data_IF_634020934721
#
_entry.id   IF_634020934721
#
_cell.length_a   1.000
_cell.length_b   1.000
_cell.length_c   1.000
_cell.angle_alpha   90.00
_cell.angle_beta   90.00
_cell.angle_gamma   90.00
#
_symmetry.space_group_name_H-M   'P 1'
#
loop_
_entity.id
_entity.type
_entity.pdbx_description
1 polymer ?
#
# COMPACT_ATOMS: atom_id res chain seq x y z
N UNK A 1 -12.43 25.62 -62.08
CA UNK A 1 -11.63 25.04 -62.80
C UNK A 1 -10.38 25.13 -61.20
N UNK A 2 -10.36 23.94 -60.27
CA UNK A 2 -9.14 24.20 -59.56
C UNK A 2 -8.92 22.57 -59.23
N UNK A 3 -7.28 22.48 -59.24
CA UNK A 3 -5.93 21.39 -59.36
C UNK A 3 -6.55 20.07 -58.14
N UNK A 4 -7.15 19.24 -58.31
CA UNK A 4 -6.74 18.26 -57.55
C UNK A 4 -5.35 17.91 -57.45
N UNK A 5 -4.75 18.15 -56.22
CA UNK A 5 -3.75 17.58 -55.87
C UNK A 5 -3.57 15.95 -54.95
N UNK A 6 -3.38 15.21 -55.84
CA UNK A 6 -2.69 13.57 -55.15
C UNK A 6 -1.80 13.93 -54.64
N UNK A 7 -2.62 12.91 -53.45
CA UNK A 7 -1.67 12.53 -51.93
C UNK A 7 -0.84 11.07 -52.79
N UNK A 8 0.69 10.91 -52.17
CA UNK A 8 1.60 9.85 -52.62
C UNK A 8 1.65 9.07 -51.70
N UNK A 9 0.67 7.89 -53.03
CA UNK A 9 0.73 6.54 -52.58
C UNK A 9 2.13 5.74 -52.38
N UNK A 10 2.41 5.04 -51.15
CA UNK A 10 3.33 4.56 -50.80
C UNK A 10 4.07 4.00 -49.99
N UNK A 11 3.09 3.21 -48.58
CA UNK A 11 3.32 2.41 -47.74
C UNK A 11 2.39 1.32 -47.68
N UNK A 12 3.34 0.10 -47.68
CA UNK A 12 2.56 -1.14 -47.96
C UNK A 12 1.98 -1.14 -46.53
N UNK A 13 0.38 -1.51 -46.56
CA UNK A 13 -0.46 -1.92 -45.42
C UNK A 13 -0.16 -3.23 -45.51
N UNK A 14 0.51 -3.64 -43.50
CA UNK A 14 0.68 -5.11 -43.24
C UNK A 14 -0.43 -5.79 -43.74
N UNK A 15 -0.28 -6.92 -44.00
CA UNK A 15 -1.65 -7.59 -44.39
C UNK A 15 -2.41 -8.05 -42.73
N UNK A 16 -3.81 -7.13 -43.15
CA UNK A 16 -4.69 -7.02 -41.93
C UNK A 16 -5.46 -8.48 -41.74
N UNK A 17 -5.01 -9.58 -41.36
CA UNK A 17 -5.58 -11.03 -40.83
C UNK A 17 -6.63 -10.52 -40.15
N UNK A 18 -8.02 -10.47 -41.23
CA UNK A 18 -9.65 -10.33 -40.85
C UNK A 18 -9.66 -11.51 -39.47
N UNK A 19 -9.14 -10.31 -37.80
CA UNK A 19 -10.47 -11.49 -37.23
C UNK A 19 -11.33 -11.68 -37.14
N UNK A 20 -12.04 -13.06 -37.60
CA UNK A 20 -13.18 -13.69 -37.50
C UNK A 20 -13.47 -13.33 -35.98
N UNK A 21 -14.72 -12.66 -35.83
CA UNK A 21 -15.27 -12.47 -34.56
C UNK A 21 -15.73 -13.87 -34.12
N UNK A 22 -16.04 -14.56 -34.44
CA UNK A 22 -16.05 -15.49 -33.47
C UNK A 22 -15.59 -16.24 -33.45
N UNK A 23 -14.08 -16.53 -33.58
CA UNK A 23 -13.42 -17.56 -32.78
C UNK A 23 -12.45 -16.94 -31.46
N UNK A 24 -12.63 -17.56 -30.30
CA UNK A 24 -12.51 -17.53 -29.12
C UNK A 24 -10.73 -17.20 -29.00
N UNK A 25 -10.51 -15.82 -28.61
CA UNK A 25 -9.12 -15.47 -28.14
C UNK A 25 -8.52 -17.20 -27.82
N UNK A 26 -7.01 -16.58 -28.28
CA UNK A 26 -6.36 -17.67 -28.11
C UNK A 26 -6.25 -17.60 -26.09
N UNK A 27 -6.18 -16.91 -25.19
CA UNK A 27 -6.76 -16.30 -24.14
C UNK A 27 -7.52 -16.99 -23.25
N UNK A 28 -8.63 -17.25 -23.77
CA UNK A 28 -10.29 -18.19 -23.64
C UNK A 28 -9.99 -19.42 -23.85
N UNK A 29 -8.73 -20.28 -24.06
CA UNK A 29 -8.56 -21.29 -24.71
C UNK A 29 -7.74 -21.78 -23.31
N UNK A 30 -8.09 -23.39 -22.73
CA UNK A 30 -6.82 -23.53 -21.57
C UNK A 30 -5.46 -23.94 -22.53
N UNK A 31 -4.18 -23.95 -21.89
CA UNK A 31 -3.03 -23.66 -22.43
C UNK A 31 -2.93 -25.73 -22.51
N UNK A 32 -2.35 -25.99 -23.40
CA UNK A 32 -1.89 -27.34 -23.55
C UNK A 32 -0.92 -27.69 -24.49
N UNK A 33 -0.39 -28.75 -24.17
CA UNK A 33 1.27 -28.89 -24.65
C UNK A 33 0.77 -28.89 -26.32
N UNK A 34 -0.35 -28.49 -27.04
CA UNK A 34 -0.24 -28.56 -28.54
C UNK A 34 -0.72 -26.96 -28.33
N UNK A 35 -0.91 -26.47 -27.75
CA UNK A 35 -1.34 -24.79 -28.35
C UNK A 35 -0.17 -23.61 -27.26
N UNK A 36 0.44 -24.13 -25.84
CA UNK A 36 1.11 -23.00 -25.43
C UNK A 36 2.22 -22.11 -25.90
N UNK A 37 2.75 -22.62 -27.30
CA UNK A 37 3.24 -21.42 -27.86
C UNK A 37 2.36 -20.08 -28.54
N UNK A 38 1.18 -20.67 -28.71
CA UNK A 38 -0.04 -19.76 -29.29
C UNK A 38 -0.05 -18.77 -28.43
N UNK A 39 -0.10 -18.89 -27.09
CA UNK A 39 -0.23 -17.93 -26.12
C UNK A 39 0.95 -17.35 -25.87
N UNK A 40 2.03 -17.60 -26.27
CA UNK A 40 3.40 -17.03 -26.06
C UNK A 40 3.57 -15.35 -26.91
N UNK A 41 3.68 -14.23 -26.87
CA UNK A 41 4.05 -13.29 -27.35
C UNK A 41 5.70 -13.46 -27.69
N UNK A 42 6.22 -13.71 -28.82
CA UNK A 42 6.90 -14.06 -29.21
C UNK A 42 8.15 -12.78 -29.24
N UNK A 43 7.86 -11.52 -29.78
CA UNK A 43 8.07 -10.43 -29.86
C UNK A 43 9.00 -9.70 -28.38
N UNK A 44 7.60 -9.91 -27.68
CA UNK A 44 8.27 -9.35 -26.11
C UNK A 44 9.07 -10.16 -25.89
N UNK A 45 8.78 -11.30 -25.63
CA UNK A 45 9.60 -12.23 -25.16
C UNK A 45 11.28 -12.39 -25.61
N UNK A 46 11.03 -11.94 -26.74
CA UNK A 46 12.97 -11.75 -28.17
C UNK A 46 13.32 -10.34 -27.65
N UNK A 47 12.29 -9.52 -27.21
CA UNK A 47 13.15 -8.18 -26.43
C UNK A 47 13.58 -7.92 -25.36
N UNK A 48 12.58 -9.24 -23.99
CA UNK A 48 12.32 -8.69 -22.69
C UNK A 48 12.99 -9.94 -22.33
N UNK A 49 13.78 -11.15 -22.84
CA UNK A 49 14.35 -11.90 -22.27
C UNK A 49 15.51 -12.63 -23.18
N UNK A 50 15.26 -12.56 -24.80
CA UNK A 50 16.10 -12.54 -25.63
C UNK A 50 17.55 -11.80 -25.47
N UNK A 51 17.08 -10.69 -25.37
CA UNK A 51 18.27 -9.51 -26.18
C UNK A 51 19.04 -9.13 -24.61
N UNK A 52 18.52 -9.33 -23.54
CA UNK A 52 18.88 -9.01 -21.65
C UNK A 52 20.19 -10.45 -22.40
N UNK A 53 19.68 -11.86 -22.28
CA UNK A 53 20.65 -12.93 -22.35
C UNK A 53 21.50 -12.99 -23.03
N UNK A 54 21.14 -12.02 -24.02
CA UNK A 54 22.95 -11.22 -25.31
C UNK A 54 23.13 -10.74 -24.71
N UNK A 55 22.96 -9.48 -23.93
CA UNK A 55 23.55 -8.67 -23.67
C UNK A 55 24.80 -9.64 -22.58
N UNK A 56 23.94 -9.99 -21.64
CA UNK A 56 24.49 -10.92 -20.26
C UNK A 56 26.17 -11.89 -21.39
N UNK A 57 25.75 -12.43 -21.86
CA UNK A 57 26.45 -13.65 -22.50
C UNK A 57 27.41 -12.38 -23.09
N UNK A 58 27.36 -11.38 -23.98
CA UNK A 58 28.71 -10.65 -24.63
C UNK A 58 29.16 -9.49 -23.54
N UNK A 59 28.88 -9.61 -22.33
CA UNK A 59 29.16 -8.61 -21.20
C UNK A 59 30.24 -9.32 -20.98
N UNK A 60 30.73 -11.11 -21.00
CA UNK A 60 31.78 -11.92 -20.78
C UNK A 60 32.87 -10.87 -21.51
N UNK A 61 32.83 -10.86 -22.74
CA UNK A 61 33.70 -10.38 -23.77
C UNK A 61 33.84 -8.88 -23.51
N UNK A 62 33.03 -8.32 -23.20
CA UNK A 62 33.41 -6.98 -23.00
C UNK A 62 33.46 -6.01 -21.87
N UNK A 63 34.68 -6.04 -22.02
CA UNK A 63 35.91 -4.97 -20.38
C UNK A 63 34.62 -4.08 -20.18
N UNK A 64 34.12 -3.92 -18.47
CA UNK A 64 33.54 -2.83 -18.22
C UNK A 64 34.62 -1.70 -17.93
N UNK A 65 34.74 -1.01 -18.76
CA UNK A 65 35.72 0.65 -18.45
C UNK A 65 34.66 1.58 -17.55
N UNK A 66 35.40 2.11 -16.72
CA UNK A 66 34.85 2.69 -15.51
C UNK A 66 33.92 4.03 -15.85
N UNK A 67 34.06 4.45 -16.61
CA UNK A 67 33.55 5.58 -17.56
C UNK A 67 32.03 5.17 -18.09
N UNK A 68 31.96 3.70 -18.48
CA UNK A 68 30.75 3.21 -18.95
C UNK A 68 29.82 2.92 -18.05
N UNK A 69 30.95 2.74 -17.49
CA UNK A 69 29.95 1.95 -15.57
C UNK A 69 28.75 3.33 -15.51
N UNK A 70 29.83 4.54 -15.04
CA UNK A 70 28.98 5.44 -14.22
C UNK A 70 28.21 5.96 -15.71
N UNK A 71 28.44 6.14 -16.45
CA UNK A 71 27.67 6.44 -18.02
C UNK A 71 25.94 5.11 -17.50
N UNK A 72 26.04 4.32 -17.63
CA UNK A 72 25.40 3.27 -17.62
C UNK A 72 24.44 3.67 -16.64
N UNK A 73 24.97 3.75 -15.35
CA UNK A 73 24.42 3.94 -14.03
C UNK A 73 23.79 5.33 -14.19
N UNK A 74 24.07 6.74 -14.53
CA UNK A 74 23.60 7.95 -14.64
C UNK A 74 22.39 7.36 -15.53
N UNK A 75 22.57 6.77 -16.84
CA UNK A 75 21.34 7.08 -17.74
C UNK A 75 20.42 5.77 -17.70
N UNK A 76 20.86 4.94 -16.46
CA UNK A 76 20.05 3.99 -15.37
C UNK A 76 18.63 4.89 -15.19
N UNK A 77 19.26 6.08 -14.02
CA UNK A 77 18.27 6.96 -13.09
C UNK A 77 17.67 8.09 -14.06
N UNK A 78 18.40 8.76 -14.94
CA UNK A 78 17.72 9.34 -16.15
C UNK A 78 16.59 8.34 -16.81
N UNK A 79 16.79 7.39 -17.35
CA UNK A 79 15.46 6.75 -18.28
C UNK A 79 14.71 6.32 -16.75
N UNK A 80 15.14 5.75 -15.91
CA UNK A 80 13.96 5.27 -14.76
C UNK A 80 13.57 7.04 -14.64
N UNK A 81 14.00 7.75 -13.75
CA UNK A 81 13.16 8.99 -14.06
C UNK A 81 11.82 9.66 -14.78
N UNK A 82 12.42 9.08 -16.77
CA UNK A 82 11.51 9.23 -17.42
C UNK A 82 10.53 8.23 -17.18
N UNK A 83 10.41 7.11 -16.67
CA UNK A 83 9.05 6.68 -16.34
C UNK A 83 8.68 7.27 -14.75
N UNK A 84 9.07 7.20 -14.08
CA UNK A 84 8.57 7.80 -12.86
C UNK A 84 7.71 9.60 -12.71
N UNK A 85 8.56 9.96 -13.04
CA UNK A 85 8.34 11.36 -13.12
C UNK A 85 7.23 12.04 -14.33
N UNK A 86 8.06 11.28 -15.83
CA UNK A 86 6.88 11.17 -16.89
C UNK A 86 5.79 10.59 -16.93
N UNK A 87 5.90 9.10 -17.31
CA UNK A 87 5.26 8.28 -17.75
C UNK A 87 4.14 8.71 -16.50
N UNK A 88 4.50 8.10 -15.19
CA UNK A 88 3.72 7.66 -14.30
C UNK A 88 3.01 9.03 -13.50
N UNK A 89 3.81 9.77 -12.92
CA UNK A 89 3.15 10.84 -11.72
C UNK A 89 2.61 12.31 -13.30
N UNK A 90 3.70 12.60 -14.35
CA UNK A 90 3.39 13.87 -14.77
C UNK A 90 1.82 13.25 -15.87
N UNK A 91 2.14 11.95 -16.27
CA UNK A 91 1.19 11.55 -17.73
C UNK A 91 0.19 10.63 -17.09
N UNK A 92 0.20 9.53 -16.38
CA UNK A 92 -0.97 8.91 -15.73
C UNK A 92 -1.57 9.07 -14.71
N UNK A 93 -1.09 9.88 -13.90
CA UNK A 93 -1.60 10.57 -12.91
C UNK A 93 -1.99 11.91 -12.68
N UNK A 94 -1.53 12.69 -13.88
CA UNK A 94 -1.39 14.46 -13.71
C UNK A 94 -1.23 14.88 -12.07
N UNK A 95 -0.56 14.30 -11.63
CA UNK A 95 -0.20 14.59 -9.92
C UNK A 95 0.80 16.21 -10.14
N UNK A 96 1.33 16.53 -11.71
CA UNK A 96 1.94 17.98 -11.35
C UNK A 96 1.81 17.91 -12.91
N UNK A 97 2.19 19.27 -13.43
CA UNK A 97 2.19 20.31 -14.76
C UNK A 97 3.83 20.67 -14.77
N UNK A 98 4.09 20.50 -16.20
CA UNK A 98 5.63 20.39 -16.99
C UNK A 98 5.50 21.23 -17.77
N UNK A 99 6.96 22.17 -18.22
CA UNK A 99 6.83 23.03 -19.29
C UNK A 99 7.52 22.29 -19.88
N UNK A 100 7.64 22.74 -21.62
CA UNK A 100 7.65 22.18 -23.19
C UNK A 100 9.26 21.19 -22.83
N UNK A 101 10.26 21.97 -22.20
CA UNK A 101 11.42 21.54 -22.26
C UNK A 101 11.29 20.25 -21.49
N UNK A 102 10.60 20.36 -20.22
CA UNK A 102 10.73 18.88 -18.97
C UNK A 102 9.92 17.98 -19.85
N UNK A 103 8.61 18.23 -20.11
CA UNK A 103 7.80 16.97 -21.46
C UNK A 103 8.98 16.45 -22.49
N UNK A 104 9.71 16.94 -23.45
CA UNK A 104 10.27 16.48 -24.25
C UNK A 104 11.45 16.10 -23.49
N UNK A 105 12.07 16.38 -22.78
CA UNK A 105 13.37 15.27 -21.53
C UNK A 105 12.51 14.36 -21.37
N UNK A 106 11.51 14.20 -20.50
CA UNK A 106 11.23 12.97 -19.97
C UNK A 106 10.41 11.86 -21.12
N UNK A 107 9.87 12.30 -21.95
CA UNK A 107 9.36 11.36 -23.14
C UNK A 107 10.36 10.83 -23.69
N UNK A 108 11.64 11.48 -24.17
CA UNK A 108 12.94 11.19 -24.53
C UNK A 108 13.40 9.97 -23.63
N UNK A 109 13.52 10.01 -22.62
CA UNK A 109 14.57 9.34 -21.84
C UNK A 109 13.45 8.36 -21.51
N UNK A 110 12.10 8.32 -20.99
CA UNK A 110 11.13 7.44 -20.78
C UNK A 110 10.86 6.98 -22.07
N UNK A 111 11.20 7.20 -23.23
CA UNK A 111 11.36 6.33 -24.36
C UNK A 111 12.73 5.28 -24.37
N UNK A 112 13.90 5.78 -23.34
CA UNK A 112 14.54 5.01 -23.92
C UNK A 112 15.10 3.89 -22.75
N UNK A 113 13.49 3.66 -21.61
CA UNK A 113 13.22 2.77 -20.49
C UNK A 113 12.43 1.16 -21.69
N UNK A 114 12.28 1.79 -22.90
CA UNK A 114 11.63 0.50 -23.67
C UNK A 114 10.19 -0.11 -23.16
N UNK A 115 8.89 0.56 -22.83
CA UNK A 115 8.25 -0.18 -21.86
C UNK A 115 6.82 0.37 -22.36
N UNK A 116 6.96 0.57 -23.69
CA UNK A 116 6.06 0.98 -24.62
C UNK A 116 5.61 2.49 -24.29
N UNK A 117 4.77 3.08 -25.44
CA UNK A 117 5.01 4.23 -25.65
C UNK A 117 4.02 5.00 -24.05
N UNK A 118 4.35 6.27 -23.81
CA UNK A 118 3.58 7.45 -22.76
C UNK A 118 2.02 7.06 -23.00
N UNK A 119 1.21 6.93 -24.15
CA UNK A 119 -0.16 6.64 -24.44
C UNK A 119 -0.83 5.12 -23.88
N UNK A 120 0.25 4.44 -24.42
CA UNK A 120 -0.29 3.47 -24.41
C UNK A 120 0.18 2.58 -22.10
N UNK A 121 1.46 3.07 -22.01
CA UNK A 121 1.88 3.28 -20.53
C UNK A 121 0.81 3.79 -19.74
N UNK A 122 0.72 4.95 -19.73
CA UNK A 122 -0.78 6.02 -19.09
C UNK A 122 -2.00 5.08 -18.81
N UNK A 123 -2.04 4.61 -19.85
CA UNK A 123 -3.62 4.07 -20.17
C UNK A 123 -3.53 2.71 -19.31
N UNK A 124 -2.45 1.81 -19.25
CA UNK A 124 -2.98 0.69 -18.56
C UNK A 124 -2.68 0.51 -16.87
N UNK A 125 -1.46 1.96 -17.10
CA UNK A 125 -1.59 1.80 -15.63
C UNK A 125 -2.86 2.68 -14.71
N UNK A 126 -3.53 3.46 -15.69
CA UNK A 126 -4.68 3.83 -14.91
C UNK A 126 -5.83 3.11 -14.81
N UNK A 127 -5.67 1.69 -16.01
CA UNK A 127 -6.83 0.60 -15.77
C UNK A 127 -6.17 0.02 -14.51
N UNK A 128 -4.80 -0.25 -14.20
CA UNK A 128 -4.39 -0.84 -12.96
C UNK A 128 -5.17 -0.40 -12.13
N UNK A 129 -5.10 0.88 -11.75
CA UNK A 129 -5.51 1.54 -10.44
C UNK A 129 -7.17 1.66 -10.77
N UNK A 130 -7.53 1.54 -11.65
CA UNK A 130 -9.39 1.55 -11.67
C UNK A 130 -9.65 0.76 -11.40
N UNK A 131 -8.92 -0.96 -11.45
CA UNK A 131 -9.28 -2.10 -11.53
C UNK A 131 -8.32 -2.97 -10.91
N UNK A 132 -7.59 -2.60 -10.09
CA UNK A 132 -6.19 -3.16 -9.15
C UNK A 132 -7.18 -4.82 -8.94
N UNK A 133 -6.21 -5.96 -8.70
CA UNK A 133 -6.50 -6.56 -7.91
C UNK A 133 -7.91 -7.48 -8.27
N UNK A 134 -8.52 -7.13 -10.23
CA UNK A 134 -9.53 -7.66 -10.72
C UNK A 134 -9.31 -7.94 -12.02
N UNK A 135 -10.13 -9.65 -12.61
CA UNK A 135 -9.75 -9.43 -13.44
C UNK A 135 -9.53 -8.51 -15.03
N UNK A 136 -9.72 -6.76 -14.73
CA UNK A 136 -9.70 -5.92 -15.89
C UNK A 136 -8.06 -5.43 -15.18
N UNK A 137 -7.28 -6.06 -14.44
CA UNK A 137 -6.15 -5.20 -14.54
C UNK A 137 -5.28 -5.99 -15.28
N UNK A 138 -4.18 -5.15 -16.29
CA UNK A 138 -3.16 -5.69 -17.10
C UNK A 138 -2.47 -6.65 -16.32
N UNK A 139 -2.15 -6.44 -15.67
CA UNK A 139 -1.01 -7.07 -14.62
C UNK A 139 -1.15 -7.30 -13.24
N UNK A 140 -2.01 -7.72 -12.74
CA UNK A 140 -2.98 -8.25 -11.43
C UNK A 140 -2.02 -8.82 -10.82
N UNK A 141 -1.76 -8.88 -9.75
CA UNK A 141 -1.10 -9.57 -8.63
C UNK A 141 -1.80 -11.22 -7.95
N UNK A 142 -3.20 -11.25 -8.59
CA UNK A 142 -3.98 -12.04 -8.53
C UNK A 142 -3.44 -13.41 -9.24
N UNK A 143 -3.44 -13.20 -10.37
CA UNK A 143 -2.90 -14.06 -11.51
C UNK A 143 -1.16 -14.97 -10.88
N UNK A 144 -0.93 -14.47 -9.92
CA UNK A 144 0.46 -14.81 -9.77
C UNK A 144 1.66 -13.63 -9.63
N UNK A 145 2.57 -13.73 -8.61
CA UNK A 145 3.38 -12.66 -8.73
C UNK A 145 4.43 -13.27 -9.94
N UNK A 146 4.72 -14.18 -10.65
CA UNK A 146 5.93 -14.15 -11.82
C UNK A 146 5.11 -13.64 -12.92
N UNK A 147 3.76 -14.15 -12.81
CA UNK A 147 2.50 -13.01 -13.71
C UNK A 147 2.90 -11.57 -13.64
N UNK A 148 2.39 -11.29 -12.61
CA UNK A 148 2.24 -9.81 -12.80
C UNK A 148 4.02 -9.21 -12.28
N UNK A 149 5.01 -9.64 -12.38
CA UNK A 149 6.71 -9.29 -12.91
C UNK A 149 6.65 -9.35 -14.28
N UNK A 150 6.74 -10.73 -14.84
CA UNK A 150 7.48 -10.09 -16.29
C UNK A 150 5.69 -11.15 -17.35
N UNK A 151 4.80 -12.27 -16.61
CA UNK A 151 4.03 -13.21 -17.53
C UNK A 151 3.05 -11.98 -18.06
N UNK A 152 2.70 -11.22 -17.81
CA UNK A 152 1.79 -9.72 -18.44
C UNK A 152 2.41 -9.29 -19.80
N UNK A 153 3.49 -9.25 -20.21
CA UNK A 153 4.33 -8.49 -21.14
C UNK A 153 4.67 -10.18 -22.22
N UNK A 154 4.69 -11.10 -21.27
CA UNK A 154 5.63 -12.18 -22.27
C UNK A 154 4.21 -12.99 -23.11
N UNK A 155 3.27 -13.20 -22.15
CA UNK A 155 2.10 -13.67 -22.56
C UNK A 155 0.85 -12.72 -23.48
N UNK A 156 0.12 -13.16 -24.44
CA UNK A 156 -0.68 -12.38 -24.76
C UNK A 156 -1.91 -12.12 -24.29
N UNK A 157 -2.37 -11.23 -23.75
CA UNK A 157 -3.44 -10.38 -23.29
C UNK A 157 -4.67 -10.34 -24.55
N UNK A 158 -6.10 -10.66 -23.48
CA UNK A 158 -6.95 -10.27 -24.28
C UNK A 158 -7.37 -8.81 -24.25
N UNK A 159 -7.17 -8.12 -25.27
CA UNK A 159 -7.22 -6.83 -25.27
C UNK A 159 -8.86 -6.55 -24.96
N UNK A 160 -10.49 -7.13 -25.26
CA UNK A 160 -11.32 -7.17 -24.61
C UNK A 160 -11.40 -7.13 -22.97
N UNK A 161 -10.50 -8.01 -22.46
CA UNK A 161 -10.95 -8.21 -20.62
C UNK A 161 -10.13 -6.82 -20.15
N UNK A 162 -8.93 -6.14 -20.77
CA UNK A 162 -8.56 -5.13 -20.26
C UNK A 162 -9.58 -4.08 -19.32
N UNK A 163 -9.32 -3.84 -18.98
CA UNK A 163 -10.14 -2.51 -18.62
C UNK A 163 -10.23 -1.14 -18.98
N UNK A 164 -11.05 -0.09 -19.27
CA UNK A 164 -10.73 0.97 -20.32
C UNK A 164 -11.10 2.14 -19.53
N UNK A 165 -10.09 3.49 -19.65
CA UNK A 165 -9.67 4.29 -18.72
C UNK A 165 -9.91 5.91 -19.60
N UNK A 166 -10.62 6.92 -19.41
CA UNK A 166 -10.17 8.02 -19.98
C UNK A 166 -9.13 8.36 -20.04
N UNK A 167 -8.64 8.79 -21.50
CA UNK A 167 -7.32 9.24 -22.29
C UNK A 167 -7.18 10.45 -23.04
N UNK A 168 -8.40 10.88 -23.15
CA UNK A 168 -8.47 12.31 -23.86
C UNK A 168 -7.44 13.25 -23.95
N UNK A 169 -7.34 13.48 -22.74
CA UNK A 169 -5.78 14.05 -21.90
C UNK A 169 -4.42 13.76 -22.63
N UNK A 170 -4.22 12.48 -22.82
CA UNK A 170 -3.04 12.19 -23.25
C UNK A 170 -3.08 12.12 -25.23
N UNK A 171 -4.20 12.34 -25.33
CA UNK A 171 -4.61 12.29 -27.26
C UNK A 171 -4.87 13.58 -27.44
N UNK A 172 -4.80 14.96 -26.33
CA UNK A 172 -4.48 16.35 -26.49
C UNK A 172 -3.11 17.15 -26.64
N UNK A 173 -2.14 16.12 -25.02
CA UNK A 173 -0.92 16.60 -25.27
C UNK A 173 0.17 16.40 -26.64
N UNK A 174 0.72 17.51 -27.23
CA UNK A 174 1.08 16.83 -28.26
C UNK A 174 2.71 16.50 -28.54
N UNK A 175 3.43 16.13 -27.00
CA UNK A 175 4.77 15.29 -27.40
C UNK A 175 3.98 13.81 -26.85
N UNK A 176 3.00 13.74 -26.57
CA UNK A 176 2.59 12.14 -25.85
C UNK A 176 2.09 11.82 -26.98
N UNK A 177 1.17 12.58 -28.01
CA UNK A 177 0.83 12.09 -30.03
C UNK A 177 2.42 11.80 -30.86
N UNK A 178 3.07 13.30 -30.54
CA UNK A 178 4.36 12.65 -31.34
C UNK A 178 5.34 11.93 -30.65
N UNK A 179 5.42 11.26 -29.36
CA UNK A 179 6.11 10.06 -29.35
C UNK A 179 5.43 8.99 -29.05
N UNK A 180 4.00 8.85 -29.07
CA UNK A 180 3.47 7.59 -29.65
C UNK A 180 3.70 7.59 -31.20
N UNK A 181 3.50 8.29 -31.85
CA UNK A 181 3.65 7.78 -33.67
C UNK A 181 4.74 7.53 -33.83
N UNK A 182 5.70 8.22 -32.89
CA UNK A 182 7.29 8.18 -33.27
C UNK A 182 8.33 7.02 -32.70
N UNK A 183 7.34 6.11 -31.56
CA UNK A 183 8.11 5.58 -30.60
C UNK A 183 8.99 4.39 -30.85
N UNK A 184 8.98 3.63 -31.94
CA UNK A 184 9.70 2.84 -32.23
C UNK A 184 10.92 3.32 -32.61
N UNK A 185 11.09 4.88 -33.40
CA UNK A 185 12.59 5.68 -33.77
C UNK A 185 13.02 5.99 -32.42
N UNK A 186 11.65 6.47 -31.39
CA UNK A 186 12.33 6.87 -29.67
C UNK A 186 13.01 5.72 -29.35
N UNK A 187 12.59 4.49 -29.07
CA UNK A 187 13.34 3.30 -28.49
C UNK A 187 14.68 2.77 -29.24
N UNK A 188 14.78 3.01 -30.68
CA UNK A 188 16.02 2.53 -31.66
C UNK A 188 16.90 3.67 -30.63
N UNK A 189 16.84 5.19 -30.76
CA UNK A 189 17.48 5.77 -30.84
C UNK A 189 17.97 6.07 -29.10
N UNK A 190 16.55 6.33 -28.22
CA UNK A 190 17.03 6.74 -27.08
C UNK A 190 17.44 5.49 -26.32
N UNK A 191 16.52 4.36 -26.77
CA UNK A 191 17.57 2.99 -25.86
C UNK A 191 18.59 2.70 -26.41
N UNK A 192 19.17 2.42 -27.71
CA UNK A 192 20.19 1.47 -27.81
C UNK A 192 21.18 2.28 -28.60
N UNK A 193 21.00 3.32 -29.58
CA UNK A 193 22.17 4.15 -30.32
C UNK A 193 22.53 5.74 -29.33
N UNK A 194 21.90 6.14 -28.58
CA UNK A 194 22.19 7.38 -27.94
C UNK A 194 23.25 6.57 -27.05
N UNK A 195 22.60 5.81 -26.03
CA UNK A 195 24.00 5.82 -24.82
C UNK A 195 25.58 4.99 -25.88
N UNK A 196 25.11 4.52 -26.87
CA UNK A 196 26.44 4.03 -27.56
C UNK A 196 27.25 5.12 -28.38
N UNK A 197 26.51 6.13 -28.90
CA UNK A 197 27.12 7.58 -29.28
C UNK A 197 27.91 8.16 -28.13
N UNK A 198 27.05 8.23 -27.20
CA UNK A 198 27.64 8.88 -25.82
C UNK A 198 29.37 7.96 -25.10
N UNK A 199 29.13 6.82 -24.98
CA UNK A 199 30.27 5.85 -25.41
C UNK A 199 31.44 6.11 -26.09
N UNK A 200 31.31 5.88 -27.12
CA UNK A 200 31.84 5.70 -28.56
C UNK A 200 32.16 6.73 -28.87
N UNK A 201 31.63 8.15 -28.97
CA UNK A 201 31.98 9.60 -29.31
C UNK A 201 33.22 10.00 -27.77
N UNK A 202 32.32 10.10 -26.28
CA UNK A 202 32.97 10.64 -25.68
C UNK A 202 34.44 9.74 -25.18
N UNK A 203 34.73 8.85 -25.18
CA UNK A 203 35.80 7.63 -24.72
C UNK A 203 36.53 6.46 -25.53
N UNK A 204 35.27 6.45 -26.46
CA UNK A 204 35.92 5.28 -27.62
C UNK A 204 35.25 3.83 -27.34
N UNK A 205 34.26 3.96 -26.14
CA UNK A 205 33.82 2.82 -25.75
C UNK A 205 32.86 2.41 -26.44
N UNK A 206 32.74 2.10 -27.14
CA UNK A 206 31.16 1.50 -28.21
C UNK A 206 30.54 0.24 -27.98
N UNK A 207 31.40 -0.50 -27.97
CA UNK A 207 31.06 -2.01 -27.47
C UNK A 207 30.06 -1.47 -25.96
N UNK A 208 31.12 -1.28 -24.93
CA UNK A 208 30.64 -1.15 -23.84
C UNK A 208 29.30 -0.71 -23.59
N UNK A 209 29.17 0.91 -24.32
CA UNK A 209 27.97 1.59 -24.53
C UNK A 209 27.09 0.69 -25.23
N UNK A 210 26.48 0.12 -25.79
CA UNK A 210 26.06 -0.98 -26.79
C UNK A 210 25.87 -1.93 -25.42
N UNK A 211 26.49 -2.61 -24.76
CA UNK A 211 26.72 -3.74 -24.17
C UNK A 211 25.62 -3.24 -22.91
N UNK A 212 26.66 -2.39 -22.05
CA UNK A 212 26.15 -2.36 -20.65
C UNK A 212 25.05 -0.64 -20.28
N UNK A 213 25.51 0.14 -21.20
CA UNK A 213 24.05 0.97 -21.23
C UNK A 213 23.04 1.36 -22.21
N UNK A 214 23.31 0.72 -22.88
CA UNK A 214 22.01 0.05 -24.31
C UNK A 214 21.36 -1.03 -23.45
N UNK A 215 21.41 -2.52 -23.88
CA UNK A 215 21.12 -3.83 -23.37
C UNK A 215 20.55 -3.67 -21.67
N UNK A 216 22.21 -4.14 -21.32
CA UNK A 216 21.94 -4.58 -19.90
C UNK A 216 21.03 -3.58 -18.72
N UNK A 217 21.60 -1.85 -18.67
CA UNK A 217 20.81 -1.19 -18.80
C UNK A 217 18.92 -0.82 -18.98
N UNK A 218 18.83 -1.38 -20.14
CA UNK A 218 17.36 -1.41 -19.94
C UNK A 218 16.76 -2.67 -19.73
N UNK A 219 17.61 -3.71 -19.68
CA UNK A 219 16.94 -4.75 -18.66
C UNK A 219 16.83 -4.46 -17.21
N UNK A 220 17.69 -3.58 -16.48
CA UNK A 220 18.13 -3.63 -15.05
C UNK A 220 16.34 -2.59 -14.62
N UNK A 221 16.01 -1.49 -15.57
CA UNK A 221 15.50 -0.56 -15.38
C UNK A 221 14.12 -1.69 -16.15
N UNK A 222 13.75 -2.07 -16.25
CA UNK A 222 12.42 -3.03 -16.93
C UNK A 222 12.26 -3.47 -15.15
N UNK A 223 13.35 -4.68 -15.10
CA UNK A 223 13.16 -5.09 -13.82
C UNK A 223 12.54 -4.58 -12.64
N UNK A 224 13.33 -3.20 -12.65
CA UNK A 224 12.78 -2.46 -11.19
C UNK A 224 11.71 -1.79 -11.32
N UNK A 225 10.92 -1.45 -12.94
CA UNK A 225 9.54 -1.24 -12.91
C UNK A 225 8.74 -2.51 -13.01
N UNK A 226 9.21 -4.00 -13.10
CA UNK A 226 8.86 -4.63 -13.00
C UNK A 226 8.32 -5.47 -11.25
N UNK A 227 9.06 -5.03 -10.56
CA UNK A 227 9.11 -5.25 -9.71
C UNK A 227 7.61 -4.45 -8.74
N UNK A 228 7.45 -3.06 -9.40
CA UNK A 228 6.52 -2.46 -8.84
C UNK A 228 5.06 -3.11 -8.58
N UNK A 229 4.71 -3.64 -10.05
CA UNK A 229 3.94 -4.72 -10.22
C UNK A 229 4.13 -6.20 -9.50
N UNK A 230 4.70 -6.06 -8.99
CA UNK A 230 4.94 -7.50 -8.77
C UNK A 230 5.36 -7.58 -7.02
N UNK A 231 6.49 -6.87 -6.50
CA UNK A 231 6.85 -7.15 -5.45
C UNK A 231 5.96 -6.03 -4.61
N UNK A 232 5.45 -4.52 -4.74
CA UNK A 232 5.10 -3.63 -4.08
C UNK A 232 3.26 -4.01 -3.91
N UNK A 233 3.35 -5.36 -4.50
CA UNK A 233 1.73 -5.91 -4.31
C UNK A 233 1.64 -7.12 -3.62
N UNK A 234 3.11 -7.62 -2.93
CA UNK A 234 3.01 -8.79 -2.44
C UNK A 234 3.83 -8.19 -0.86
N UNK A 235 5.37 -7.74 -1.22
CA UNK A 235 6.10 -7.80 0.12
C UNK A 235 5.31 -5.86 0.62
N UNK A 236 5.58 -5.90 2.39
CA UNK A 236 5.51 -5.24 2.82
C UNK A 236 4.26 -4.65 3.58
N UNK A 237 4.00 -3.49 4.03
CA UNK A 237 2.75 -3.12 4.86
C UNK A 237 1.61 -2.54 4.20
N UNK A 238 0.58 -2.52 4.75
CA UNK A 238 -0.39 -1.79 4.26
C UNK A 238 -0.89 -0.47 4.76
N UNK A 239 -0.41 0.74 5.61
CA UNK A 239 -0.40 1.60 6.27
C UNK A 239 -1.86 2.62 5.90
N UNK A 240 -2.47 2.40 4.74
CA UNK A 240 -3.46 3.64 4.57
C UNK A 240 -4.78 2.94 4.14
N UNK A 241 -4.42 1.78 3.30
CA UNK A 241 -5.83 0.80 3.18
C UNK A 241 -5.27 -0.78 2.93
N UNK A 242 -6.51 -1.59 3.25
CA UNK A 242 -6.34 -2.75 2.59
C UNK A 242 -6.97 -4.09 2.01
N UNK A 243 -7.81 -3.19 1.56
CA UNK A 243 -8.78 -3.72 0.67
C UNK A 243 -8.18 -4.53 -0.60
N UNK A 244 -7.18 -3.99 -1.39
CA UNK A 244 -6.34 -4.48 -2.21
C UNK A 244 -4.71 -4.90 -1.93
N UNK A 245 -4.23 -5.45 -3.01
CA UNK A 245 -2.58 -5.85 -2.62
C UNK A 245 -1.20 -5.04 -2.43
N UNK A 246 -1.99 -3.67 -2.47
CA UNK A 246 -0.46 -2.59 -3.05
C UNK A 246 0.04 -2.42 -1.68
N UNK A 247 1.45 -2.23 -1.76
CA UNK A 247 1.94 -2.55 0.45
C UNK A 247 3.14 -1.31 0.09
N UNK A 248 3.89 -1.01 1.10
CA UNK A 248 4.41 -0.13 1.52
C UNK A 248 5.99 -0.87 1.85
N UNK A 249 6.92 -0.82 1.35
CA UNK A 249 7.99 -1.38 1.41
C UNK A 249 9.61 -0.74 0.96
N UNK A 250 10.61 -0.53 2.01
CA UNK A 250 11.75 0.34 1.74
C UNK A 250 12.47 -0.38 0.61
N UNK A 251 12.84 -1.82 0.61
CA UNK A 251 13.45 -2.45 -0.18
C UNK A 251 12.61 -2.16 -1.30
N UNK A 252 11.88 -2.17 -1.87
CA UNK A 252 11.20 -2.10 -3.25
C UNK A 252 11.10 -0.96 -3.39
N UNK A 253 11.15 0.46 -2.65
CA UNK A 253 11.46 1.28 -3.00
C UNK A 253 12.53 2.20 -3.29
N UNK A 254 14.06 1.02 -3.05
CA UNK A 254 15.36 1.53 -3.10
C UNK A 254 15.50 0.67 -4.89
N UNK A 255 14.65 -0.52 -4.60
CA UNK A 255 14.65 -1.09 -6.22
C UNK A 255 14.20 -0.37 -6.96
N UNK A 256 13.05 0.17 -6.84
CA UNK A 256 11.71 1.08 -7.54
C UNK A 256 12.06 2.62 -7.51
N UNK A 257 13.19 3.45 -7.18
CA UNK A 257 13.00 4.35 -7.46
C UNK A 257 12.77 5.48 -6.71
N UNK A 258 11.86 5.14 -5.56
CA UNK A 258 10.54 5.63 -4.47
C UNK A 258 9.69 4.79 -4.95
N UNK A 259 9.03 4.25 -6.07
CA UNK A 259 7.83 3.76 -6.59
C UNK A 259 6.94 2.34 -5.49
N UNK A 260 8.58 2.40 -4.61
CA UNK A 260 7.88 0.73 -3.21
C UNK A 260 7.10 1.32 -2.44
N UNK A 261 6.46 2.74 -1.84
CA UNK A 261 5.52 3.04 -1.35
C UNK A 261 4.27 2.81 -1.80
N UNK A 262 3.89 1.97 -2.25
CA UNK A 262 2.68 1.27 -3.22
C UNK A 262 1.42 1.95 -2.45
N UNK A 263 1.20 1.15 -1.77
CA UNK A 263 -0.02 0.98 -0.60
C UNK A 263 0.00 2.62 -0.46
N UNK A 264 0.11 3.63 0.16
CA UNK A 264 0.03 4.94 -0.21
C UNK A 264 -0.12 5.63 -1.56
N UNK A 265 0.68 5.46 -2.37
CA UNK A 265 0.36 5.40 -4.04
C UNK A 265 -0.76 4.96 -4.50
N UNK A 266 -1.26 4.17 -4.15
CA UNK A 266 -2.92 3.13 -4.66
C UNK A 266 -3.96 4.04 -4.32
N UNK A 267 -3.62 4.68 -2.51
CA UNK A 267 -4.66 5.22 -2.21
C UNK A 267 -5.34 6.98 -2.11
N UNK A 268 -3.80 7.43 -2.68
CA UNK A 268 -3.76 8.65 -3.03
C UNK A 268 -2.85 8.74 -4.75
N UNK A 269 -3.47 8.57 -5.46
CA UNK A 269 -2.70 8.66 -6.71
C UNK A 269 -2.14 9.76 -6.75
N UNK A 270 -3.42 11.13 -6.80
CA UNK A 270 -2.76 12.03 -7.56
C UNK A 270 -1.88 12.79 -6.73
N UNK A 271 -1.42 12.24 -5.64
CA UNK A 271 -0.01 13.16 -4.97
C UNK A 271 0.99 13.10 -5.89
N UNK A 272 2.07 13.72 -5.78
CA UNK A 272 2.99 13.90 -6.85
C UNK A 272 4.03 13.37 -6.11
N UNK A 273 4.06 12.63 -4.95
CA UNK A 273 4.97 11.85 -4.18
C UNK A 273 4.23 10.41 -3.60
N UNK A 274 5.55 9.14 -3.91
CA UNK A 274 4.46 7.75 -3.34
C UNK A 274 4.95 7.73 -2.19
N UNK A 275 6.51 9.01 -1.51
CA UNK A 275 6.74 8.90 -0.30
C UNK A 275 6.85 10.06 0.60
N UNK A 276 5.98 9.96 1.57
CA UNK A 276 5.38 11.25 2.28
C UNK A 276 6.46 12.11 2.96
N UNK A 277 6.97 10.99 3.83
CA UNK A 277 8.38 11.72 4.62
C UNK A 277 9.53 11.74 3.99
N UNK A 278 10.51 12.79 4.95
CA UNK A 278 11.40 13.59 4.42
C UNK A 278 12.05 12.49 4.32
N UNK A 279 12.55 11.39 4.96
CA UNK A 279 13.58 10.49 5.08
C UNK A 279 13.39 9.22 3.90
N UNK A 280 12.37 9.10 3.83
CA UNK A 280 11.96 8.15 3.11
C UNK A 280 12.40 8.28 1.58
N UNK A 281 13.17 7.50 0.79
CA UNK A 281 13.80 7.25 -0.18
C UNK A 281 12.52 7.41 -1.51
N UNK A 282 12.66 8.53 -2.10
CA UNK A 282 11.79 8.72 -3.31
C UNK A 282 12.84 9.85 -4.33
N UNK A 283 13.75 9.77 -5.28
CA UNK A 283 14.52 10.38 -5.64
C UNK A 283 13.79 10.79 -6.89
N UNK A 284 12.71 10.66 -6.89
CA UNK A 284 11.59 11.28 -8.25
C UNK A 284 10.90 12.42 -7.42
N UNK A 285 10.26 12.15 -6.32
CA UNK A 285 9.96 13.18 -5.37
C UNK A 285 10.64 14.42 -5.52
N UNK A 286 12.38 14.34 -4.90
CA UNK A 286 12.88 15.09 -5.15
C UNK A 286 13.44 15.86 -6.75
N UNK A 287 13.28 15.01 -7.42
CA UNK A 287 13.86 15.50 -8.58
C UNK A 287 12.59 16.42 -9.39
N UNK A 288 11.31 16.23 -9.07
CA UNK A 288 10.10 17.00 -9.42
C UNK A 288 10.31 18.57 -8.48
N UNK A 289 10.53 18.22 -7.55
CA UNK A 289 11.03 19.64 -6.63
C UNK A 289 11.80 20.24 -7.10
N UNK A 290 12.97 19.56 -7.17
CA UNK A 290 13.88 20.61 -7.98
C UNK A 290 13.78 21.41 -9.20
N UNK A 291 12.74 20.50 -9.98
CA UNK A 291 12.63 20.82 -11.33
C UNK A 291 11.36 22.11 -10.87
N UNK A 292 10.58 21.91 -10.21
CA UNK A 292 9.54 22.78 -9.53
C UNK A 292 10.41 24.45 -9.36
N UNK A 293 11.54 23.92 -8.26
CA UNK A 293 12.72 25.34 -8.17
C UNK A 293 13.22 25.95 -9.53
N UNK A 294 13.67 25.56 -10.38
CA UNK A 294 14.14 25.69 -11.45
C UNK A 294 13.00 26.36 -12.66
N UNK A 295 11.48 26.35 -11.93
CA UNK A 295 10.16 26.84 -13.13
C UNK A 295 10.06 26.07 -14.11
N UNK A 296 10.23 24.72 -13.71
CA UNK A 296 10.29 23.77 -15.26
C UNK A 296 8.92 22.66 -15.07
N UNK A 297 8.61 22.70 -13.52
CA UNK A 297 7.81 22.11 -12.81
C UNK A 297 6.72 22.98 -12.32
N UNK A 298 5.29 22.70 -11.84
CA UNK A 298 4.40 23.78 -11.47
C UNK A 298 2.65 23.02 -10.90
N UNK A 299 1.99 23.45 -10.36
CA UNK A 299 0.53 23.05 -9.41
C UNK A 299 1.50 21.20 -9.04
N UNK A 300 2.09 21.09 -8.54
CA UNK A 300 2.65 19.95 -7.60
C UNK A 300 1.41 19.72 -6.91
N UNK A 301 0.41 18.72 -7.12
CA UNK A 301 -0.91 18.25 -6.02
C UNK A 301 -0.16 17.67 -4.43
N UNK A 302 -0.65 17.80 -3.93
CA UNK A 302 -0.62 17.39 -2.54
C UNK A 302 -1.91 17.18 -1.93
N UNK A 303 -1.82 16.06 -1.08
CA UNK A 303 -2.84 15.59 -0.65
C UNK A 303 -2.98 15.97 0.96
N UNK A 304 -3.76 16.84 1.84
CA UNK A 304 -4.45 17.18 2.71
C UNK A 304 -3.90 16.66 4.00
N UNK A 305 -2.85 16.88 4.79
CA UNK A 305 -2.20 15.92 5.95
C UNK A 305 -2.96 15.09 6.62
N UNK A 306 -4.36 15.46 7.01
CA UNK A 306 -5.19 15.43 7.72
C UNK A 306 -6.46 13.99 7.51
N UNK A 307 -6.47 14.08 6.10
CA UNK A 307 -6.67 12.56 5.09
C UNK A 307 -5.75 11.66 5.50
N UNK A 308 -4.38 12.00 4.90
CA UNK A 308 -3.51 10.71 5.28
C UNK A 308 -3.70 10.41 6.59
N UNK A 309 -3.77 11.11 7.64
CA UNK A 309 -3.27 10.67 9.01
C UNK A 309 -4.65 10.50 9.22
N UNK A 310 -6.08 10.56 9.14
CA UNK A 310 -7.38 9.49 8.85
C UNK A 310 -7.35 8.33 8.36
N UNK A 311 -6.72 8.21 7.40
CA UNK A 311 -6.58 6.59 6.10
C UNK A 311 -5.71 5.83 7.71
N UNK A 312 -4.28 6.81 7.89
CA UNK A 312 -3.23 5.92 8.96
C UNK A 312 -3.97 5.49 10.34
N UNK A 313 -5.04 6.39 10.58
CA UNK A 313 -5.48 5.70 11.78
C UNK A 313 -6.13 5.09 12.10
N UNK A 314 -7.31 4.58 10.69
CA UNK A 314 -8.19 3.29 10.44
C UNK A 314 -7.43 2.66 10.35
N UNK A 315 -6.37 2.19 9.89
CA UNK A 315 -5.35 0.94 9.96
C UNK A 315 -4.89 0.87 10.97
N UNK A 316 -4.67 1.71 11.79
CA UNK A 316 -4.54 1.33 12.86
C UNK A 316 -5.18 0.79 13.59
N UNK A 317 -6.23 1.28 13.78
CA UNK A 317 -7.46 1.09 14.64
C UNK A 317 -7.64 -0.83 14.26
N UNK A 318 -7.86 -0.98 12.96
CA UNK A 318 -8.10 -2.20 12.53
C UNK A 318 -7.21 -2.90 12.76
N UNK A 319 -6.07 -2.77 12.88
CA UNK A 319 -4.94 -3.76 13.43
C UNK A 319 -5.10 -3.96 14.91
N UNK A 320 -5.73 -2.69 15.81
CA UNK A 320 -6.03 -2.89 17.33
C UNK A 320 -7.19 -3.78 17.11
N UNK A 321 -8.31 -3.80 16.55
CA UNK A 321 -9.05 -4.32 16.47
C UNK A 321 -9.08 -5.73 16.95
N UNK A 322 -8.71 -6.07 15.71
CA UNK A 322 -7.96 -7.96 15.35
C UNK A 322 -6.88 -8.09 16.21
N UNK A 323 -6.13 -7.23 16.91
CA UNK A 323 -5.25 -7.73 18.31
C UNK A 323 -6.09 -7.77 19.41
N UNK A 324 -7.04 -6.99 19.36
CA UNK A 324 -7.67 -7.19 20.75
C UNK A 324 -8.61 -8.68 20.77
N UNK A 325 -8.70 -8.73 19.52
CA UNK A 325 -9.78 -10.25 19.46
C UNK A 325 -8.93 -11.83 19.69
N UNK A 326 -7.72 -11.38 19.83
CA UNK A 326 -6.67 -13.01 20.27
C UNK A 326 -6.39 -12.72 21.67
N UNK A 327 -6.95 -11.84 22.64
CA UNK A 327 -6.86 -11.35 23.93
C UNK A 327 -8.13 -12.09 24.21
N UNK A 328 -7.68 -12.28 26.14
CA UNK A 328 -9.03 -13.07 26.81
C UNK A 328 -8.98 -11.90 27.76
N UNK A 329 -10.51 -11.37 27.38
CA UNK A 329 -10.70 -10.24 28.16
C UNK A 329 -11.82 -10.42 29.06
N UNK A 330 -11.98 -11.76 29.14
CA UNK A 330 -13.09 -11.86 30.09
C UNK A 330 -14.42 -12.22 29.52
N UNK A 331 -15.62 -12.64 30.20
CA UNK A 331 -17.22 -12.81 29.63
C UNK A 331 -17.59 -11.17 30.06
N UNK A 332 -18.30 -10.79 28.49
CA UNK A 332 -18.89 -9.79 28.09
C UNK A 332 -19.99 -9.34 29.17
N UNK A 333 -19.89 -8.37 29.93
CA UNK A 333 -20.89 -7.70 31.26
C UNK A 333 -22.48 -8.19 30.76
N UNK A 334 -22.85 -7.85 29.52
CA UNK A 334 -24.13 -8.31 29.14
C UNK A 334 -24.28 -10.03 28.82
N UNK A 335 -23.79 -10.78 28.59
CA UNK A 335 -23.32 -12.28 28.88
C UNK A 335 -23.99 -12.68 30.24
N UNK A 336 -23.25 -11.44 31.04
CA UNK A 336 -23.18 -12.21 32.93
C UNK A 336 -24.69 -12.66 32.92
N UNK A 337 -24.55 -13.53 34.09
CA UNK A 337 -26.23 -13.73 34.89
C UNK A 337 -26.03 -12.44 35.68
N UNK A 338 -27.89 -12.10 35.98
CA UNK A 338 -28.07 -11.42 36.90
C UNK A 338 -28.23 -11.98 38.00
N UNK A 339 -27.54 -11.25 39.34
CA UNK A 339 -27.15 -11.98 40.66
C UNK A 339 -27.92 -11.10 41.63
N UNK A 340 -28.81 -12.12 42.44
CA UNK A 340 -29.46 -11.09 43.48
C UNK A 340 -28.11 -10.94 44.89
N UNK A 341 -28.38 -9.25 45.73
CA UNK A 341 -27.59 -9.25 46.37
C UNK A 341 -27.39 -10.51 47.62
N UNK A 342 -28.35 -10.79 48.21
CA UNK A 342 -28.42 -12.23 49.24
C UNK A 342 -28.20 -13.67 48.74
N UNK A 343 -28.43 -13.77 46.98
CA UNK A 343 -28.00 -15.16 46.56
C UNK A 343 -25.93 -14.91 46.61
N UNK A 344 -25.82 -14.05 46.08
CA UNK A 344 -23.96 -12.96 46.37
C UNK A 344 -23.55 -13.89 47.32
N UNK A 345 -24.12 -13.35 48.12
CA UNK A 345 -23.50 -13.68 49.66
C UNK A 345 -24.19 -14.82 50.17
N UNK A 346 -24.75 -15.80 49.93
CA UNK A 346 -24.85 -17.15 50.34
C UNK A 346 -24.42 -18.02 49.61
N UNK A 347 -23.42 -17.80 48.15
CA UNK A 347 -22.49 -18.21 47.68
C UNK A 347 -21.21 -17.78 48.16
N UNK A 348 -20.99 -16.59 48.62
CA UNK A 348 -20.08 -16.43 49.85
C UNK A 348 -19.33 -17.21 50.36
N UNK A 349 -20.85 -17.20 51.23
CA UNK A 349 -20.53 -18.42 52.49
C UNK A 349 -20.29 -19.74 52.58
N UNK A 350 -21.16 -20.23 51.50
CA UNK A 350 -20.65 -21.49 51.14
C UNK A 350 -19.49 -22.14 50.37
N UNK A 351 -17.97 -21.07 50.50
CA UNK A 351 -17.06 -20.81 50.53
C UNK A 351 -16.68 -21.16 48.94
N UNK A 352 -17.08 -20.19 47.98
CA UNK A 352 -16.85 -19.53 47.12
C UNK A 352 -15.93 -18.28 47.10
N UNK A 353 -14.95 -18.01 47.13
CA UNK A 353 -14.31 -16.38 47.26
C UNK A 353 -14.97 -15.12 46.49
N UNK A 354 -16.31 -15.23 46.49
CA UNK A 354 -16.91 -13.86 45.47
C UNK A 354 -16.66 -12.43 45.92
N UNK A 355 -15.98 -11.61 45.29
CA UNK A 355 -15.91 -9.96 45.20
C UNK A 355 -16.49 -8.67 44.58
N UNK A 356 -17.47 -8.36 44.99
CA UNK A 356 -18.00 -7.14 44.16
C UNK A 356 -17.24 -6.18 43.80
N UNK A 357 -17.15 -5.54 42.61
CA UNK A 357 -16.36 -4.81 42.25
C UNK A 357 -17.16 -3.76 41.18
N UNK A 358 -17.67 -2.71 41.63
CA UNK A 358 -18.47 -1.75 40.85
C UNK A 358 -19.77 -2.53 40.31
N UNK A 359 -20.33 -3.19 41.27
CA UNK A 359 -21.85 -3.82 40.74
C UNK A 359 -21.09 -5.10 39.75
N UNK A 360 -20.01 -5.76 39.44
CA UNK A 360 -19.77 -6.68 39.05
C UNK A 360 -19.29 -7.87 39.77
N UNK A 361 -19.81 -8.91 40.11
CA UNK A 361 -19.40 -10.10 41.35
C UNK A 361 -18.42 -10.83 39.94
N UNK A 362 -17.05 -10.94 41.07
CA UNK A 362 -15.52 -11.88 39.95
C UNK A 362 -15.94 -13.20 41.34
N UNK A 363 -15.38 -14.40 40.67
CA UNK A 363 -14.71 -15.02 41.80
C UNK A 363 -13.17 -15.32 41.63
N UNK A 364 -12.92 -14.82 42.66
CA UNK A 364 -11.27 -15.23 43.18
C UNK A 364 -10.61 -16.39 43.79
N UNK A 365 -11.66 -17.36 44.00
CA UNK A 365 -10.97 -18.79 44.75
C UNK A 365 -9.63 -18.87 43.99
N UNK A 366 -9.53 -19.14 42.96
CA UNK A 366 -8.03 -19.79 42.32
C UNK A 366 -7.03 -18.75 43.07
N UNK A 367 -7.18 -17.33 42.40
CA UNK A 367 -6.16 -15.99 42.32
C UNK A 367 -5.78 -15.30 44.21
N UNK A 368 -6.89 -15.94 45.16
CA UNK A 368 -6.29 -15.49 46.48
C UNK A 368 -5.10 -15.59 46.89
N UNK A 369 -4.30 -17.23 46.39
CA UNK A 369 -3.34 -17.14 46.58
C UNK A 369 -1.74 -16.52 46.23
N UNK A 370 -2.25 -15.91 45.25
CA UNK A 370 -1.40 -15.10 44.04
C UNK A 370 -1.89 -13.76 44.20
N UNK A 371 -2.39 -12.85 44.68
CA UNK A 371 -2.74 -11.65 45.24
C UNK A 371 -1.23 -10.89 45.74
N UNK A 372 -0.64 -10.02 45.13
CA UNK A 372 0.20 -9.68 45.70
C UNK A 372 0.12 -9.09 46.70
N UNK A 373 -0.70 -8.61 47.29
CA UNK A 373 -1.34 -7.70 48.30
C UNK A 373 -1.18 -8.70 49.42
N UNK A 374 -1.61 -9.79 49.41
CA UNK A 374 -1.28 -11.35 50.54
C UNK A 374 -2.92 -11.67 50.59
N UNK A 375 -2.76 -13.00 50.89
CA UNK A 375 -4.29 -13.36 50.96
C UNK A 375 -4.47 -13.08 52.58
N UNK A 376 -4.55 -12.27 53.26
CA UNK A 376 -5.42 -11.59 54.23
C UNK A 376 -5.68 -10.55 53.85
N UNK A 377 -5.86 -9.79 53.02
CA UNK A 377 -6.63 -8.36 52.55
C UNK A 377 -7.67 -8.52 51.32
N UNK A 378 -7.09 -9.62 51.19
CA UNK A 378 -8.26 -9.94 49.88
C UNK A 378 -9.36 -10.88 50.72
N UNK A 379 -8.63 -11.35 51.16
CA UNK A 379 -9.95 -12.25 52.03
C UNK A 379 -10.64 -11.52 52.52
N UNK A 380 -10.56 -10.45 53.30
CA UNK A 380 -11.42 -9.13 53.94
C UNK A 380 -12.34 -8.73 53.21
N UNK A 381 -12.38 -8.92 52.11
CA UNK A 381 -13.40 -8.14 50.91
C UNK A 381 -14.31 -9.30 50.61
N UNK A 382 -14.11 -10.99 50.63
CA UNK A 382 -14.90 -11.92 50.27
C UNK A 382 -16.51 -11.53 50.82
N UNK A 383 -17.81 -11.87 49.97
CA UNK A 383 -18.99 -11.59 50.00
C UNK A 383 -19.37 -10.02 50.35
N UNK A 384 -18.17 -9.21 49.98
CA UNK A 384 -18.71 -7.63 50.34
C UNK A 384 -18.61 -6.85 49.34
N UNK A 385 -19.05 -5.60 49.28
CA UNK A 385 -18.68 -4.44 48.02
C UNK A 385 -16.74 -4.27 48.07
N UNK A 386 -16.06 -4.43 47.25
CA UNK A 386 -15.06 -4.18 47.59
C UNK A 386 -14.23 -2.97 46.67
N UNK A 387 -14.91 -2.35 46.24
CA UNK A 387 -15.03 -1.51 45.16
C UNK A 387 -14.52 -0.11 45.82
N UNK A 388 -14.34 0.30 46.53
CA UNK A 388 -13.61 1.50 47.46
C UNK A 388 -12.35 0.96 47.73
N UNK A 389 -12.55 -0.29 48.26
CA UNK A 389 -10.95 -0.57 48.15
C UNK A 389 -9.79 -1.04 47.47
N UNK A 390 -10.57 -1.42 46.17
CA UNK A 390 -9.73 -1.33 45.02
C UNK A 390 -9.86 -0.54 44.24
N UNK A 391 -10.45 0.79 44.49
CA UNK A 391 -10.43 1.76 43.32
C UNK A 391 -9.44 3.11 44.11
N UNK A 392 -8.66 2.96 45.52
CA UNK A 392 -7.99 4.28 45.95
C UNK A 392 -8.47 4.46 47.17
N UNK A 393 -9.43 4.06 47.73
CA UNK A 393 -9.80 4.41 49.46
C UNK A 393 -8.67 3.19 50.08
N UNK A 394 -8.28 2.42 49.58
CA UNK A 394 -7.19 1.93 50.20
C UNK A 394 -6.07 1.48 49.13
N UNK A 395 -6.29 1.28 48.19
CA UNK A 395 -4.72 0.86 47.14
C UNK A 395 -5.76 1.50 45.68
N UNK A 396 -5.31 1.73 45.12
CA UNK A 396 -5.31 2.57 43.32
C UNK A 396 -4.92 1.24 42.40
N UNK A 397 -5.73 -0.05 42.32
CA UNK A 397 -4.86 -1.14 41.68
C UNK A 397 -4.81 -0.82 40.42
N UNK A 398 -3.78 -0.86 40.06
CA UNK A 398 -3.19 -0.76 38.45
C UNK A 398 -3.66 -1.22 37.01
N UNK A 399 -4.29 -0.82 35.86
CA UNK A 399 -4.72 -1.38 34.98
C UNK A 399 -4.45 -2.46 34.27
N UNK A 400 -3.28 -3.54 34.94
CA UNK A 400 -2.65 -4.70 35.14
C UNK A 400 -3.84 -5.49 35.76
N UNK A 401 -4.54 -5.00 36.91
CA UNK A 401 -4.86 -5.69 37.71
C UNK A 401 -6.33 -5.54 37.78
N UNK A 402 -6.53 -4.55 37.19
CA UNK A 402 -8.51 -4.58 36.49
C UNK A 402 -8.59 -5.21 35.36
N UNK A 403 -7.22 -5.33 34.76
CA UNK A 403 -7.05 -6.56 33.48
C UNK A 403 -7.68 -7.98 33.93
N UNK A 404 -6.65 -8.08 34.70
CA UNK A 404 -7.52 -9.64 35.48
C UNK A 404 -8.10 -9.88 36.12
N UNK A 405 -8.77 -8.72 36.55
CA UNK A 405 -10.35 -8.71 37.54
C UNK A 405 -10.99 -8.96 35.94
N UNK A 406 -11.04 -8.55 35.42
CA UNK A 406 -12.13 -8.87 34.20
C UNK A 406 -12.00 -9.94 33.90
N UNK A 407 -10.78 -11.25 33.56
CA UNK A 407 -10.96 -12.73 33.84
C UNK A 407 -12.02 -13.47 34.51
N UNK A 408 -12.35 -13.28 35.56
CA UNK A 408 -12.95 -13.66 36.77
C UNK A 408 -14.23 -13.36 37.05
N UNK A 409 -15.11 -12.40 36.52
CA UNK A 409 -16.43 -12.29 36.30
C UNK A 409 -17.19 -13.64 35.84
N UNK A 410 -18.14 -13.60 36.73
CA UNK A 410 -19.45 -14.32 37.10
C UNK A 410 -20.80 -13.96 37.39
N UNK A 411 -20.59 -12.85 37.32
CA UNK A 411 -22.08 -12.23 37.48
C UNK A 411 -22.75 -10.72 37.59
N UNK A 412 -23.41 -9.79 37.28
CA UNK A 412 -23.60 -8.50 37.92
C UNK A 412 -24.95 -8.62 38.80
N UNK A 413 -24.44 -7.91 39.79
CA UNK A 413 -25.39 -7.68 40.91
C UNK A 413 -26.71 -7.03 40.38
N UNK A 414 -28.14 -7.09 40.08
CA UNK A 414 -29.31 -6.35 40.31
C UNK A 414 -29.03 -4.90 40.55
N UNK A 415 -28.97 -4.42 39.17
CA UNK A 415 -28.94 -2.86 39.36
C UNK A 415 -27.44 -2.14 40.02
N UNK A 416 -26.55 -2.81 40.46
CA UNK A 416 -25.54 -2.56 40.78
C UNK A 416 -24.61 -2.09 39.23
N UNK A 417 -24.47 -1.97 38.64
CA UNK A 417 -24.06 -1.77 37.36
C UNK A 417 -24.60 -0.40 36.69
N UNK A 418 -25.56 -0.10 36.92
CA UNK A 418 -26.83 0.94 36.51
C UNK A 418 -26.64 2.14 37.38
N UNK A 419 -26.72 2.04 38.69
CA UNK A 419 -25.93 2.59 39.81
C UNK A 419 -24.15 3.09 39.55
N UNK A 420 -23.23 2.78 39.32
CA UNK A 420 -22.09 2.84 39.15
C UNK A 420 -22.01 3.91 37.64
N UNK A 421 -22.56 3.09 36.65
CA UNK A 421 -22.60 4.28 35.62
C UNK A 421 -23.43 5.61 35.86
N UNK A 422 -24.57 5.42 36.24
CA UNK A 422 -24.89 6.59 36.51
C UNK A 422 -24.16 7.87 37.71
N UNK A 423 -23.29 6.93 38.37
CA UNK A 423 -22.68 7.59 39.47
C UNK A 423 -21.29 8.27 38.39
N UNK A 424 -20.93 7.67 37.98
CA UNK A 424 -19.95 8.08 37.00
C UNK A 424 -20.27 9.19 35.75
N UNK A 425 -21.37 9.03 35.32
CA UNK A 425 -22.29 9.89 34.32
C UNK A 425 -22.08 11.34 34.89
N UNK A 426 -22.54 11.20 36.18
CA UNK A 426 -22.41 12.58 37.07
C UNK A 426 -21.66 13.12 37.60
N UNK A 427 -20.32 12.11 37.78
CA UNK A 427 -18.92 12.50 37.89
C UNK A 427 -18.41 13.44 36.52
N UNK A 428 -18.86 12.80 35.29
CA UNK A 428 -18.20 13.64 34.61
C UNK A 428 -18.52 14.50 33.14
N UNK A 429 -19.60 14.78 33.53
CA UNK A 429 -20.75 15.83 33.49
C UNK A 429 -20.77 15.38 31.36
N UNK A 430 -21.41 14.30 31.77
CA UNK A 430 -21.13 13.60 29.84
C UNK A 430 -22.09 12.10 29.70
N UNK A 431 -23.08 12.14 28.86
CA UNK A 431 -23.36 10.88 28.72
C UNK A 431 -22.02 10.00 28.15
N UNK A 432 -22.72 8.41 29.43
CA UNK A 432 -21.69 7.41 29.18
C UNK A 432 -21.77 6.64 27.76
N UNK A 433 -20.42 6.74 26.57
CA UNK A 433 -21.08 5.86 25.45
C UNK A 433 -19.96 4.57 26.06
N UNK A 434 -20.48 3.75 25.20
CA UNK A 434 -19.76 2.79 25.57
C UNK A 434 -19.14 2.76 23.85
N UNK A 435 -17.62 2.82 23.55
CA UNK A 435 -16.74 2.62 23.16
C UNK A 435 -16.98 1.25 21.95
N UNK A 436 -17.04 1.74 20.65
CA UNK A 436 -17.25 0.36 19.90
C UNK A 436 -15.99 0.04 19.05
N UNK A 437 -15.59 -1.11 18.79
CA UNK A 437 -14.73 -1.14 17.32
C UNK A 437 -15.18 -0.69 16.14
N UNK A 438 -14.55 -1.10 14.92
CA UNK A 438 -14.88 -1.06 13.42
C UNK A 438 -15.99 -1.28 13.46
N UNK A 439 -16.15 -2.53 13.77
CA UNK A 439 -17.51 -3.67 13.87
C UNK A 439 -18.75 -3.30 14.46
N UNK A 440 -18.68 -2.45 15.12
CA UNK A 440 -19.72 -2.23 16.25
C UNK A 440 -19.86 -3.26 17.48
N UNK A 441 -18.46 -3.71 17.76
CA UNK A 441 -18.81 -4.66 18.71
C UNK A 441 -18.24 -3.46 20.10
N UNK A 442 -18.53 -3.36 21.02
CA UNK A 442 -18.00 -2.83 22.47
C UNK A 442 -16.70 -3.52 22.90
N UNK A 443 -16.07 -1.98 22.86
CA UNK A 443 -14.27 -2.20 23.26
C UNK A 443 -14.54 -1.37 24.85
N UNK A 444 -13.96 -2.29 25.44
CA UNK A 444 -13.21 -1.79 27.04
C UNK A 444 -11.76 -0.98 26.36
N UNK A 445 -11.37 0.27 26.30
CA UNK A 445 -10.60 1.31 26.82
C UNK A 445 -9.62 1.07 28.29
N UNK A 446 -8.26 1.25 28.18
CA UNK A 446 -7.15 0.95 29.41
C UNK A 446 -8.40 2.64 30.16
N UNK A 447 -8.63 2.35 31.48
CA UNK A 447 -9.39 3.31 32.02
C UNK A 447 -10.55 3.43 32.19
N UNK A 448 -11.62 2.64 30.90
CA UNK A 448 -12.61 2.48 30.76
C UNK A 448 -13.29 1.06 31.24
N UNK A 449 -12.82 0.53 32.00
CA UNK A 449 -13.14 -0.99 33.01
C UNK A 449 -14.46 -0.34 34.11
N UNK A 450 -15.43 -1.09 33.83
CA UNK A 450 -15.97 -0.79 34.98
C UNK A 450 -15.65 -0.89 36.06
N UNK A 451 -15.25 -1.73 36.43
CA UNK A 451 -14.40 -1.63 37.10
C UNK A 451 -13.32 -0.76 38.07
N UNK A 452 -13.36 0.15 37.12
CA UNK A 452 -12.20 1.65 37.41
C UNK A 452 -13.26 2.92 37.73
N UNK A 453 -13.11 3.71 38.83
CA UNK A 453 -13.68 4.23 39.58
C UNK A 453 -12.63 5.37 39.12
N UNK A 454 -12.87 6.93 38.79
CA UNK A 454 -12.41 8.44 39.27
C UNK A 454 -12.52 8.55 40.25
N UNK A 455 -11.64 8.97 41.25
CA UNK A 455 -11.62 9.95 42.14
C UNK A 455 -11.72 11.39 41.95
N UNK A 456 -12.49 11.78 42.36
CA UNK A 456 -12.50 13.48 41.88
C UNK A 456 -11.02 13.72 42.46
N UNK A 457 -10.11 14.77 41.68
CA UNK A 457 -9.43 15.59 42.23
C UNK A 457 -9.14 16.08 42.76
N UNK A 458 -9.14 16.39 44.63
CA UNK A 458 -9.40 17.48 45.76
C UNK A 458 -9.33 18.56 45.06
N UNK A 459 -10.33 19.33 45.01
CA UNK A 459 -9.93 20.79 44.34
C UNK A 459 -9.20 21.53 45.33
N UNK A 460 -7.83 22.17 45.29
CA UNK A 460 -7.04 22.95 45.83
C UNK A 460 -7.01 23.45 47.33
N UNK A 461 -8.84 23.51 47.65
CA UNK A 461 -9.33 24.50 48.61
C UNK A 461 -9.82 23.59 49.97
N UNK A 462 -9.46 22.41 50.18
CA UNK A 462 -8.69 21.49 51.47
C UNK A 462 -7.76 21.34 51.98
N UNK A 463 -7.04 22.40 52.26
CA UNK A 463 -5.55 23.06 53.32
C UNK A 463 -6.15 23.52 54.28
#
# INVERSE_FOLDING_TARGET
MASQTQQPSGMAKPATRKLDPKKPHITDEPITRANWYKHVDWLNITLIVGVPIYGLFAAYWTPLQLKTAIWAISYYFMTGLGITAGYHRLWAHTSYSARLPLKIFLAAVGGGAVEGSIRWWSRDHRAHHRYTDTDKDPYSVRKGLMYSHIGWMIMKQNPKRIGRTDISDLNDDPVVVWQHRNYIKTVIFMGMVFPCLVSGLGWGDWKGGFIYAGILRIFFVQQATFCVNSLAHWLGDQPFDDRNSPRDHVITALVTLGEGYHNFHHEFPSDYRNAIEWHQYDPTKWSIWLWKQMGLAFDLKQFKQNEIEKGRLQQLQKKLDQKRQTLDWGIPLEQLPIIDWDTYQEEAKNGRALVAVAGVVHDITDFIKDHPGGKALITSGIGKDATAIFNGGVYNHSNAAHNLLSTMRVGVIRGGCEVEIWKRAQRENKDISFVSDSAGKKIIRAGSQVTRIAEPVASADAA
#
